data_IF_895812739484
#
_entry.id   IF_895812739484
#
_cell.length_a   1.000
_cell.length_b   1.000
_cell.length_c   1.000
_cell.angle_alpha   90.00
_cell.angle_beta   90.00
_cell.angle_gamma   90.00
#
_symmetry.space_group_name_H-M   'P 1'
#
loop_
_entity.id
_entity.type
_entity.pdbx_description
1 polymer ?
#
# COMPACT_ATOMS: atom_id res chain seq x y z
N UNK A 1 9.72 21.70 -8.01
CA UNK A 1 11.39 20.67 -8.05
C UNK A 1 11.04 20.34 -9.12
N UNK A 2 12.53 20.26 -9.46
CA UNK A 2 12.66 18.89 -10.71
C UNK A 2 12.90 17.56 -9.95
N UNK A 3 13.38 16.01 -10.48
CA UNK A 3 13.22 14.60 -9.52
C UNK A 3 14.04 15.07 -8.53
N UNK A 4 15.19 15.32 -9.24
CA UNK A 4 16.72 15.58 -7.88
C UNK A 4 16.35 15.89 -6.86
N UNK A 5 15.58 17.59 -6.79
CA UNK A 5 15.26 18.31 -5.77
C UNK A 5 14.24 16.98 -4.68
N UNK A 6 13.30 16.80 -5.71
CA UNK A 6 11.88 16.02 -5.25
C UNK A 6 12.30 14.72 -4.23
N UNK A 7 13.86 14.01 -5.12
CA UNK A 7 14.78 12.53 -4.42
C UNK A 7 15.07 13.02 -2.92
N UNK A 8 15.69 14.49 -2.96
CA UNK A 8 16.31 14.72 -1.95
C UNK A 8 15.59 15.20 -1.19
N UNK A 9 14.34 15.46 -1.38
CA UNK A 9 13.43 16.61 0.05
C UNK A 9 12.01 15.18 0.29
N UNK A 10 11.73 14.21 -0.56
CA UNK A 10 11.18 13.08 -0.28
C UNK A 10 11.97 11.76 0.66
N UNK A 11 13.30 11.98 0.76
CA UNK A 11 14.42 10.89 0.52
C UNK A 11 13.25 9.51 -0.70
N UNK A 12 13.01 9.65 -1.34
CA UNK A 12 12.12 8.84 -2.39
C UNK A 12 13.68 8.70 -3.09
N UNK A 13 13.88 7.04 -3.59
CA UNK A 13 14.89 6.74 -4.81
C UNK A 13 14.15 7.24 -6.12
N UNK A 14 14.99 7.82 -6.91
CA UNK A 14 14.38 8.15 -8.18
C UNK A 14 13.52 7.02 -9.15
N UNK A 15 14.01 5.53 -9.04
CA UNK A 15 13.13 4.38 -9.58
C UNK A 15 11.96 4.57 -8.39
N UNK A 16 12.13 4.67 -7.38
CA UNK A 16 10.61 4.92 -6.59
C UNK A 16 9.75 6.17 -6.91
N UNK A 17 10.35 7.23 -7.60
CA UNK A 17 9.76 8.22 -7.74
C UNK A 17 8.92 7.70 -9.60
N UNK A 18 9.40 7.40 -9.86
CA UNK A 18 9.07 6.61 -11.56
C UNK A 18 7.93 5.47 -10.96
N UNK A 19 8.13 4.97 -10.17
CA UNK A 19 7.53 3.95 -10.11
C UNK A 19 6.04 4.07 -10.30
N UNK A 20 5.94 5.60 -8.88
CA UNK A 20 4.86 6.01 -8.17
C UNK A 20 4.11 6.86 -9.17
N UNK A 21 4.92 7.29 -10.22
CA UNK A 21 4.28 7.92 -11.60
C UNK A 21 3.61 7.22 -12.11
N UNK A 22 4.75 5.90 -12.88
CA UNK A 22 3.49 4.56 -13.89
C UNK A 22 2.24 4.25 -12.98
N UNK A 23 2.08 4.29 -11.74
CA UNK A 23 1.47 4.15 -11.19
C UNK A 23 0.28 4.81 -10.76
N UNK A 24 0.11 6.31 -11.05
CA UNK A 24 -0.72 7.31 -10.85
C UNK A 24 -0.55 7.73 -9.31
N UNK A 25 0.39 6.98 -8.19
CA UNK A 25 0.50 7.71 -7.16
C UNK A 25 0.60 9.30 -7.07
N UNK A 26 1.80 9.56 -8.18
CA UNK A 26 1.94 10.80 -7.97
C UNK A 26 1.86 11.17 -9.79
N UNK A 27 1.61 12.74 -9.76
CA UNK A 27 0.92 12.99 -11.11
C UNK A 27 1.87 14.46 -11.30
N UNK A 28 3.18 14.37 -11.03
CA UNK A 28 3.96 15.83 -11.63
C UNK A 28 3.49 16.43 -12.87
N UNK A 29 3.20 17.96 -13.16
CA UNK A 29 2.95 18.59 -14.18
C UNK A 29 4.55 18.43 -15.12
N UNK A 30 3.73 18.28 -16.48
CA UNK A 30 4.67 18.77 -17.90
C UNK A 30 5.49 19.83 -17.62
N UNK A 31 6.65 20.25 -17.22
CA UNK A 31 7.48 21.49 -17.60
C UNK A 31 7.32 21.82 -19.01
N UNK A 32 8.43 22.96 -19.22
CA UNK A 32 8.01 23.68 -20.61
C UNK A 32 9.32 23.40 -21.36
N UNK A 33 10.64 22.85 -20.76
CA UNK A 33 12.01 22.58 -20.77
C UNK A 33 11.73 21.04 -21.21
N UNK A 34 12.76 20.53 -21.88
CA UNK A 34 12.80 18.99 -22.47
C UNK A 34 12.48 18.42 -23.80
N UNK A 35 12.66 19.67 -25.04
CA UNK A 35 12.30 19.16 -26.06
C UNK A 35 10.93 17.94 -26.57
N UNK A 36 11.36 17.20 -26.85
CA UNK A 36 10.81 15.90 -27.22
C UNK A 36 10.41 15.05 -26.06
N UNK A 37 11.20 15.18 -25.09
CA UNK A 37 10.51 14.44 -23.49
C UNK A 37 10.59 15.82 -22.76
N UNK A 38 9.61 16.20 -22.18
CA UNK A 38 9.23 17.50 -21.33
C UNK A 38 10.19 16.74 -19.60
N UNK A 39 10.85 17.98 -19.19
CA UNK A 39 11.04 17.68 -17.91
C UNK A 39 9.59 17.06 -16.37
N UNK A 40 9.15 16.44 -15.47
CA UNK A 40 8.66 16.55 -14.29
C UNK A 40 8.94 17.67 -13.89
N UNK A 41 7.99 18.36 -13.54
CA UNK A 41 7.71 19.47 -12.30
C UNK A 41 7.02 18.92 -11.29
N UNK A 42 7.71 18.25 -10.00
CA UNK A 42 6.77 18.31 -9.18
C UNK A 42 6.60 19.66 -8.02
N UNK A 43 5.40 19.46 -7.69
CA UNK A 43 4.71 20.52 -6.18
C UNK A 43 5.19 19.89 -4.73
N UNK A 44 4.86 21.01 -4.23
CA UNK A 44 4.59 20.36 -2.78
C UNK A 44 3.35 19.66 -2.21
N UNK A 45 2.14 19.46 -3.42
CA UNK A 45 1.41 18.76 -2.80
C UNK A 45 2.05 16.82 -3.36
N UNK A 46 2.47 16.94 -4.16
CA UNK A 46 3.52 15.88 -4.46
C UNK A 46 4.35 15.08 -3.47
N UNK A 47 4.83 15.98 -2.74
CA UNK A 47 6.05 15.93 -1.96
C UNK A 47 4.82 15.76 -0.83
N UNK A 48 3.62 16.25 -0.37
CA UNK A 48 2.27 15.55 0.56
C UNK A 48 1.74 14.11 0.38
N UNK A 49 1.69 14.04 -0.76
CA UNK A 49 1.27 12.57 -1.24
C UNK A 49 2.53 11.87 -1.52
N UNK A 50 3.46 11.79 -1.36
CA UNK A 50 4.42 11.24 -0.78
C UNK A 50 4.77 10.59 0.32
N UNK A 51 4.59 11.56 1.36
CA UNK A 51 4.65 11.69 2.74
C UNK A 51 3.25 10.17 3.05
N UNK A 52 2.27 11.33 2.37
CA UNK A 52 0.86 10.10 2.82
C UNK A 52 1.23 8.78 2.61
N UNK A 53 1.70 8.32 1.02
CA UNK A 53 2.00 7.07 0.63
C UNK A 53 2.99 6.20 1.22
N UNK A 54 3.83 6.80 2.06
CA UNK A 54 4.60 6.20 2.97
C UNK A 54 3.97 5.75 4.67
N UNK A 55 3.58 6.64 4.68
CA UNK A 55 2.48 6.43 6.53
C UNK A 55 1.49 5.05 5.78
N UNK A 56 0.87 5.68 4.71
CA UNK A 56 -0.32 4.74 4.31
C UNK A 56 0.59 3.16 4.48
N UNK A 57 1.95 2.89 3.46
CA UNK A 57 2.22 1.62 3.47
C UNK A 57 2.85 1.11 5.01
N UNK A 58 3.44 2.04 5.43
CA UNK A 58 3.76 1.60 6.67
C UNK A 58 2.61 1.16 7.94
N UNK A 59 1.62 1.53 7.53
CA UNK A 59 0.06 1.01 8.27
C UNK A 59 -0.38 -0.31 7.39
N UNK A 60 0.44 -0.86 6.55
CA UNK A 60 0.07 -2.33 5.41
C UNK A 60 -0.96 -1.82 4.40
N UNK A 61 -1.58 -0.66 4.20
CA UNK A 61 -2.21 -0.02 2.92
C UNK A 61 -0.98 -0.51 1.81
N UNK A 62 -1.85 -1.41 0.91
CA UNK A 62 -0.72 -1.51 -0.48
C UNK A 62 -1.10 -0.13 -1.00
N UNK A 63 0.41 -0.26 -2.43
CA UNK A 63 0.06 0.66 -3.37
C UNK A 63 -1.02 0.55 -4.13
N UNK A 64 -1.50 -0.57 -4.43
CA UNK A 64 -2.94 -0.97 -5.49
C UNK A 64 -4.25 0.08 -4.61
N UNK A 65 -4.49 -0.20 -3.41
CA UNK A 65 -5.41 0.48 -3.15
C UNK A 65 -5.29 1.54 -2.98
N UNK A 66 -4.10 1.92 -2.40
CA UNK A 66 -3.97 3.80 -2.87
C UNK A 66 -3.91 4.35 -4.24
N UNK A 67 -3.40 3.64 -5.55
CA UNK A 67 -3.46 4.25 -6.91
C UNK A 67 -5.26 4.13 -7.05
N UNK A 68 -5.88 2.89 -6.63
CA UNK A 68 -7.28 3.29 -6.86
C UNK A 68 -8.29 4.06 -5.98
N UNK A 69 -7.69 4.36 -4.63
CA UNK A 69 -8.70 5.52 -4.39
C UNK A 69 -8.44 6.90 -5.20
N UNK A 70 -6.80 7.05 -5.63
CA UNK A 70 -6.63 8.46 -6.42
C UNK A 70 -7.24 8.30 -7.52
N UNK A 71 -7.29 7.19 -8.15
CA UNK A 71 -8.16 7.40 -9.35
C UNK A 71 -9.31 7.49 -9.08
N UNK A 72 -10.28 6.70 -8.20
CA UNK A 72 -11.72 7.12 -8.02
C UNK A 72 -11.85 8.46 -8.00
N UNK A 73 -11.33 9.22 -6.78
CA UNK A 73 -11.24 10.44 -6.89
C UNK A 73 -11.50 11.39 -7.79
N UNK A 74 -10.60 10.90 -8.69
CA UNK A 74 -10.21 11.73 -9.90
C UNK A 74 -11.17 11.72 -11.00
N UNK A 75 -11.49 10.67 -11.14
CA UNK A 75 -12.56 10.14 -11.97
C UNK A 75 -14.50 10.42 -11.90
N UNK A 76 -14.60 10.65 -10.64
CA UNK A 76 -16.25 10.74 -10.05
C UNK A 76 -16.21 11.80 -8.89
N UNK A 77 -14.94 11.58 -8.25
CA UNK A 77 -15.27 12.02 -6.61
C UNK A 77 -15.70 11.15 -6.16
N UNK A 78 -14.59 11.18 -4.80
CA UNK A 78 -15.29 9.83 -3.67
C UNK A 78 -16.51 10.88 -2.91
N UNK A 79 -17.83 10.12 -2.94
CA UNK A 79 -18.74 10.57 -2.58
C UNK A 79 -18.11 10.14 -0.61
N UNK A 80 -19.12 11.09 0.25
CA UNK A 80 -18.89 10.89 1.47
C UNK A 80 -19.01 9.81 2.28
N UNK A 81 -20.28 8.80 1.56
CA UNK A 81 -20.68 7.46 1.88
C UNK A 81 -19.67 6.71 1.12
N UNK A 82 -18.98 6.49 0.19
CA UNK A 82 -17.90 6.24 -0.27
C UNK A 82 -16.55 6.33 0.55
N UNK A 83 -15.98 7.62 1.11
CA UNK A 83 -15.29 7.92 2.52
C UNK A 83 -15.72 6.30 3.09
N UNK A 84 -16.86 6.71 3.78
CA UNK A 84 -17.13 5.95 5.17
C UNK A 84 -16.24 4.61 4.59
N UNK A 85 -16.24 3.91 3.75
CA UNK A 85 -16.74 2.71 3.48
C UNK A 85 -15.15 2.60 3.17
N UNK A 86 -14.50 3.21 2.58
CA UNK A 86 -12.78 2.95 2.53
C UNK A 86 -12.87 3.38 3.65
N UNK A 87 -13.13 4.12 5.11
CA UNK A 87 -12.53 4.29 6.26
C UNK A 87 -12.72 3.10 6.92
N UNK A 88 -13.75 2.40 6.87
CA UNK A 88 -14.22 1.29 7.71
C UNK A 88 -13.50 -0.14 7.31
N UNK A 89 -13.13 0.26 6.07
CA UNK A 89 -12.20 -1.06 5.44
C UNK A 89 -10.81 -0.93 6.19
N UNK A 90 -10.05 0.52 6.25
CA UNK A 90 -8.71 0.28 6.66
C UNK A 90 -9.09 0.49 8.08
N UNK A 91 -10.06 0.65 8.70
CA UNK A 91 -10.26 0.69 10.55
C UNK A 91 -9.95 -0.74 10.69
N UNK A 92 -10.94 -1.96 9.70
CA UNK A 92 -10.88 -3.09 9.91
C UNK A 92 -9.39 -4.13 9.82
N UNK A 93 -9.03 -3.53 8.87
CA UNK A 93 -7.24 -4.17 8.59
C UNK A 93 -6.15 -3.31 9.32
N UNK A 94 -6.63 -3.14 9.84
CA UNK A 94 -5.96 -2.04 11.21
C UNK A 94 -5.87 -2.71 12.61
N UNK A 95 -7.34 -2.97 13.04
CA UNK A 95 -7.53 -3.68 13.87
C UNK A 95 -6.88 -5.20 14.17
N UNK A 96 -7.22 -5.96 12.46
CA UNK A 96 -6.44 -7.29 12.44
C UNK A 96 -5.37 -7.65 12.73
N UNK A 97 -4.38 -6.36 12.57
CA UNK A 97 -3.10 -5.94 12.17
C UNK A 97 -2.83 -6.23 13.38
N UNK A 98 -3.26 -5.78 14.48
CA UNK A 98 -3.01 -4.83 15.41
C UNK A 98 -3.06 -6.31 16.22
N UNK A 99 -4.27 -6.84 16.24
CA UNK A 99 -4.40 -8.31 16.55
C UNK A 99 -3.54 -9.69 16.46
N UNK A 100 -2.91 -9.56 15.19
CA UNK A 100 -2.02 -10.59 14.83
C UNK A 100 -0.62 -9.71 15.35
N UNK A 101 -0.41 -8.37 15.86
CA UNK A 101 0.93 -8.17 16.72
C UNK A 101 1.22 -8.61 17.96
N UNK A 102 -0.37 -8.19 18.68
CA UNK A 102 -0.60 -8.33 20.15
C UNK A 102 -0.47 -10.24 20.13
N UNK A 103 -1.13 -11.23 19.46
CA UNK A 103 -0.86 -12.34 19.16
C UNK A 103 1.05 -12.76 19.23
N UNK A 104 1.67 -11.50 18.68
CA UNK A 104 3.17 -12.31 17.95
C UNK A 104 3.89 -11.97 19.05
N UNK A 105 3.66 -10.63 20.07
CA UNK A 105 3.97 -10.18 20.78
C UNK A 105 3.74 -11.04 22.34
N UNK A 106 3.15 -11.57 22.27
CA UNK A 106 2.66 -12.61 23.41
C UNK A 106 3.16 -13.73 23.20
N UNK A 107 3.41 -13.97 22.22
CA UNK A 107 4.28 -15.69 21.83
C UNK A 107 6.11 -15.02 22.26
N UNK A 108 6.48 -14.27 21.65
CA UNK A 108 7.82 -13.56 22.08
C UNK A 108 8.24 -13.57 23.25
N UNK A 109 7.16 -13.05 24.37
CA UNK A 109 6.94 -12.72 25.67
C UNK A 109 6.90 -13.78 26.41
N UNK A 110 6.34 -14.88 26.19
CA UNK A 110 6.03 -16.63 26.65
C UNK A 110 7.19 -17.40 26.48
N UNK A 111 7.89 -17.08 25.19
CA UNK A 111 8.78 -18.15 24.58
C UNK A 111 10.26 -17.41 25.19
N UNK A 112 10.50 -15.94 25.73
CA UNK A 112 11.38 -15.36 26.48
C UNK A 112 11.68 -16.26 27.94
N UNK A 113 10.16 -15.88 28.56
CA UNK A 113 10.13 -16.58 30.26
C UNK A 113 10.67 -17.75 30.10
N UNK A 114 9.99 -18.89 28.97
CA UNK A 114 10.24 -20.09 29.06
C UNK A 114 12.17 -20.21 28.85
N UNK A 115 12.43 -19.53 28.30
CA UNK A 115 14.42 -19.00 27.94
C UNK A 115 14.62 -19.33 29.32
N UNK A 116 14.38 -17.93 29.75
CA UNK A 116 14.54 -17.51 31.12
C UNK A 116 14.81 -18.78 32.17
N UNK A 117 13.60 -19.30 32.58
CA UNK A 117 13.04 -20.80 33.18
C UNK A 117 14.23 -22.06 32.60
N UNK A 118 15.08 -21.87 32.20
CA UNK A 118 15.80 -23.06 31.71
C UNK A 118 15.19 -24.17 30.69
N UNK A 119 14.22 -23.31 29.86
CA UNK A 119 13.69 -24.33 29.00
C UNK A 119 12.44 -25.69 29.73
N UNK A 120 12.39 -25.52 30.72
CA UNK A 120 11.47 -26.76 31.07
C UNK A 120 9.48 -26.56 30.27
N UNK A 121 9.44 -28.40 30.34
CA UNK A 121 8.33 -28.24 29.67
C UNK A 121 8.37 -27.90 28.15
N UNK A 122 7.29 -28.17 27.50
CA UNK A 122 7.20 -27.90 26.10
C UNK A 122 7.20 -26.37 25.68
N UNK A 123 8.02 -26.26 24.53
CA UNK A 123 8.05 -24.59 24.41
C UNK A 123 6.65 -24.02 23.66
N UNK A 124 5.90 -22.33 23.74
CA UNK A 124 5.41 -22.40 23.28
C UNK A 124 5.19 -22.37 21.99
N UNK A 125 4.16 -23.19 21.26
CA UNK A 125 3.71 -22.86 19.55
C UNK A 125 3.53 -22.39 19.58
N UNK A 126 3.84 -21.73 18.08
CA UNK A 126 3.98 -20.68 17.14
C UNK A 126 2.23 -20.28 16.76
N UNK A 127 1.36 -21.28 16.35
CA UNK A 127 0.41 -21.64 15.88
C UNK A 127 -0.60 -21.31 16.67
N UNK A 128 -0.57 -21.41 17.84
CA UNK A 128 -1.82 -21.30 19.14
C UNK A 128 -1.46 -19.74 19.35
N UNK A 129 -0.78 -19.03 18.69
CA UNK A 129 -0.99 -17.33 18.84
C UNK A 129 -1.28 -16.69 17.41
N UNK A 130 -0.89 -17.61 16.60
CA UNK A 130 -0.93 -16.97 15.70
C UNK A 130 -2.29 -17.09 14.33
N UNK A 131 -2.96 -18.43 15.43
CA UNK A 131 -4.59 -18.58 14.58
C UNK A 131 -5.41 -18.09 15.35
N UNK A 132 -5.41 -16.97 16.51
CA UNK A 132 -6.23 -16.24 17.56
C UNK A 132 -7.08 -15.45 16.16
N UNK A 133 -7.48 -15.60 15.00
CA UNK A 133 -8.23 -14.99 14.18
C UNK A 133 -9.29 -14.29 15.06
N UNK A 134 -9.19 -12.82 14.15
CA UNK A 134 -10.02 -12.46 13.84
C UNK A 134 -11.46 -12.94 13.05
N UNK A 135 -12.42 -12.46 12.67
CA UNK A 135 -13.00 -13.02 12.12
C UNK A 135 -12.69 -12.98 10.68
N UNK A 136 -12.80 -13.86 9.93
CA UNK A 136 -12.48 -13.71 8.22
C UNK A 136 -14.25 -12.76 7.77
N UNK A 137 -13.93 -12.26 7.03
CA UNK A 137 -15.09 -10.60 6.42
C UNK A 137 -14.40 -9.96 5.22
N UNK A 138 -14.40 -10.77 4.33
CA UNK A 138 -14.21 -10.16 3.15
C UNK A 138 -13.47 -10.85 2.07
N UNK A 139 -14.53 -12.11 1.22
CA UNK A 139 -14.42 -12.75 0.36
C UNK A 139 -15.66 -11.65 -0.20
N UNK A 140 -14.87 -10.49 -1.07
CA UNK A 140 -15.86 -9.24 -1.62
C UNK A 140 -14.90 -8.73 -2.48
N UNK A 141 -14.32 -9.23 -3.43
CA UNK A 141 -14.09 -8.86 -4.99
C UNK A 141 -13.71 -9.14 -5.49
N UNK A 142 -14.51 -10.77 -6.01
CA UNK A 142 -13.70 -11.30 -6.85
C UNK A 142 -14.10 -10.25 -8.42
N UNK A 143 -13.68 -10.36 -9.27
CA UNK A 143 -13.03 -9.97 -10.80
C UNK A 143 -14.51 -9.87 -10.91
N UNK A 144 -15.01 -8.39 -11.45
CA UNK A 144 -15.42 -7.86 -12.77
C UNK A 144 -14.93 -7.83 -13.75
N UNK A 145 -15.27 -8.97 -14.55
CA UNK A 145 -14.48 -8.89 -15.84
C UNK A 145 -14.87 -7.37 -16.65
N UNK A 146 -13.50 -7.02 -17.06
CA UNK A 146 -13.71 -5.86 -18.30
C UNK A 146 -12.78 -6.77 -19.23
N UNK A 147 -13.72 -6.98 -20.66
CA UNK A 147 -13.62 -8.01 -21.78
C UNK A 147 -12.07 -7.26 -22.49
N UNK A 148 -10.38 -8.15 -22.36
CA UNK A 148 -9.73 -7.85 -23.40
C UNK A 148 -10.28 -8.13 -24.54
N UNK A 149 -10.52 -7.30 -25.58
CA UNK A 149 -10.16 -7.71 -26.89
C UNK A 149 -8.59 -8.14 -26.80
N UNK A 150 -7.79 -8.99 -26.99
CA UNK A 150 -6.95 -9.58 -27.76
C UNK A 150 -7.17 -9.48 -29.48
N UNK A 151 -7.09 -8.73 -29.81
CA UNK A 151 -6.01 -8.35 -31.24
C UNK A 151 -5.09 -9.74 -31.23
N UNK A 152 -4.83 -10.93 -31.99
CA UNK A 152 -4.14 -11.98 -31.61
C UNK A 152 -3.40 -11.37 -33.36
N UNK A 153 -2.55 -10.15 -33.14
CA UNK A 153 -1.79 -10.24 -34.13
C UNK A 153 -0.52 -11.63 -34.34
N UNK A 154 -0.83 -12.15 -35.03
CA UNK A 154 -0.02 -13.47 -35.96
C UNK A 154 0.43 -13.20 -37.12
N UNK A 155 1.82 -12.40 -36.96
CA UNK A 155 2.56 -12.90 -38.00
C UNK A 155 3.15 -14.03 -37.95
N UNK A 156 2.13 -14.98 -38.75
CA UNK A 156 3.01 -16.15 -39.74
C UNK A 156 2.98 -15.74 -41.15
N UNK A 157 4.39 -15.91 -41.83
CA UNK A 157 4.47 -16.59 -43.00
C UNK A 157 4.17 -15.50 -44.05
#
# INVERSE_FOLDING_TARGET
MLISEFSDKTGLPRDTIHFYIKRGLLQPEQGLKGGSNPYRIFSESDVAMARFIRVAQSLGMSLRQIAALNEEERKSGITPERAKEIQRSILQELEDKKLALDGMTAYVTDKMTWMREGRQGPPPDFLDYALVRAPVSGEGLRSSGLPLNGDGDKLKR
#
